data_IF_669082985412
#
_entry.id   IF_669082985412
#
_cell.length_a   1.000
_cell.length_b   1.000
_cell.length_c   1.000
_cell.angle_alpha   90.00
_cell.angle_beta   90.00
_cell.angle_gamma   90.00
#
_symmetry.space_group_name_H-M   'P 1'
#
loop_
_entity.id
_entity.type
_entity.pdbx_description
1 polymer ?
#
# COMPACT_ATOMS: atom_id res chain seq x y z
N UNK A 1 13.06 56.69 -11.14
CA UNK A 1 14.17 55.92 -11.52
C UNK A 1 14.24 54.92 -12.45
N UNK A 2 14.80 54.96 -13.79
CA UNK A 2 15.31 53.71 -14.18
C UNK A 2 14.68 52.54 -14.84
N UNK A 3 13.63 52.26 -15.39
CA UNK A 3 13.80 50.80 -16.25
C UNK A 3 15.33 50.54 -16.58
N UNK A 4 15.16 48.86 -16.67
CA UNK A 4 16.08 48.18 -17.90
C UNK A 4 14.77 47.23 -18.29
N UNK A 5 15.20 46.90 -19.56
CA UNK A 5 14.27 46.19 -20.67
C UNK A 5 15.72 45.40 -21.16
N UNK A 6 15.13 44.29 -21.66
CA UNK A 6 15.72 43.30 -22.66
C UNK A 6 16.73 42.89 -22.15
N UNK A 7 17.67 41.88 -22.66
CA UNK A 7 17.21 40.88 -24.43
C UNK A 7 17.79 39.51 -23.52
N UNK A 8 17.18 38.39 -23.89
CA UNK A 8 17.72 36.89 -24.40
C UNK A 8 16.32 36.14 -24.63
N UNK A 9 16.34 36.31 -26.33
CA UNK A 9 15.60 34.93 -26.73
C UNK A 9 16.46 33.96 -27.30
N UNK A 10 16.03 32.67 -27.84
CA UNK A 10 15.24 31.69 -26.84
C UNK A 10 16.15 30.42 -27.93
N UNK A 11 16.29 29.64 -26.68
CA UNK A 11 16.82 27.93 -26.78
C UNK A 11 15.24 27.51 -27.59
N UNK A 12 15.36 26.71 -28.39
CA UNK A 12 14.43 26.11 -29.44
C UNK A 12 14.73 24.84 -28.65
N UNK A 13 13.74 24.18 -27.31
CA UNK A 13 13.77 23.00 -27.03
C UNK A 13 13.16 22.54 -27.04
N UNK A 14 12.88 21.53 -28.42
CA UNK A 14 12.06 20.67 -29.14
C UNK A 14 11.46 19.59 -28.57
N UNK A 15 10.74 19.55 -27.47
CA UNK A 15 9.93 19.24 -26.43
C UNK A 15 8.82 18.33 -27.60
N UNK A 16 9.16 17.29 -28.49
CA UNK A 16 7.62 16.75 -28.56
C UNK A 16 6.79 16.43 -28.08
N UNK A 17 5.46 17.02 -28.32
CA UNK A 17 4.71 16.87 -27.41
C UNK A 17 3.72 15.38 -28.01
N UNK A 18 3.70 14.06 -27.58
CA UNK A 18 3.67 12.96 -27.94
C UNK A 18 2.17 13.09 -27.41
N UNK A 19 1.11 12.95 -27.61
CA UNK A 19 -0.09 12.68 -27.33
C UNK A 19 -0.62 12.46 -26.10
N UNK A 20 -1.34 13.08 -25.69
CA UNK A 20 -1.91 12.56 -24.55
C UNK A 20 -3.13 11.45 -24.72
N UNK A 21 -2.79 10.35 -24.31
CA UNK A 21 -4.07 9.35 -23.86
C UNK A 21 -4.45 9.23 -22.76
N UNK A 22 -5.52 8.83 -22.41
CA UNK A 22 -6.18 9.26 -21.26
C UNK A 22 -5.65 7.55 -20.41
N UNK A 23 -4.61 7.72 -19.48
CA UNK A 23 -3.76 7.00 -18.50
C UNK A 23 -5.16 6.65 -17.99
N UNK A 24 -5.25 5.23 -17.96
CA UNK A 24 -6.46 4.46 -17.87
C UNK A 24 -6.06 3.82 -16.62
N UNK A 25 -6.85 5.39 -15.37
CA UNK A 25 -7.10 4.76 -14.20
C UNK A 25 -6.89 3.16 -13.32
N UNK A 26 -5.44 3.18 -12.74
CA UNK A 26 -5.25 1.92 -12.20
C UNK A 26 -5.48 2.46 -10.51
N UNK A 27 -6.18 1.86 -9.75
CA UNK A 27 -6.30 2.43 -8.12
C UNK A 27 -4.93 1.54 -7.73
N UNK A 28 -4.36 1.87 -6.95
CA UNK A 28 -3.34 1.22 -6.10
C UNK A 28 -3.69 0.08 -5.24
N UNK A 29 -2.42 -1.01 -5.78
CA UNK A 29 -3.17 -2.25 -4.79
C UNK A 29 -3.08 -1.96 -2.82
N UNK A 30 -3.92 -2.30 -2.29
CA UNK A 30 -4.76 -1.88 -0.85
C UNK A 30 -3.40 -2.08 -0.15
N UNK A 31 -2.45 -1.14 -0.02
CA UNK A 31 -1.81 -1.03 1.18
C UNK A 31 -2.92 -1.36 2.50
N UNK A 32 -2.41 -2.77 2.93
CA UNK A 32 -3.08 -3.13 4.51
C UNK A 32 -2.52 -2.09 4.97
N UNK A 33 -3.46 -0.87 5.42
CA UNK A 33 -4.09 -0.30 6.67
C UNK A 33 -3.29 -0.98 7.78
N UNK A 34 -2.15 0.08 8.16
CA UNK A 34 -1.49 0.06 9.86
C UNK A 34 -2.59 -0.09 10.75
N UNK A 35 -3.42 0.57 10.64
CA UNK A 35 -4.50 0.60 11.56
C UNK A 35 -5.75 1.08 10.69
N UNK A 36 -6.90 1.09 10.93
CA UNK A 36 -8.41 1.40 10.27
C UNK A 36 -9.01 1.89 11.86
N UNK A 37 -9.50 2.59 12.01
CA UNK A 37 -10.65 2.94 13.12
C UNK A 37 -11.69 2.14 12.93
N UNK A 38 -12.27 2.02 11.72
CA UNK A 38 -13.31 1.83 11.15
C UNK A 38 -14.20 0.30 12.01
N UNK A 39 -12.94 -0.79 12.40
CA UNK A 39 -13.29 -1.74 12.78
C UNK A 39 -13.96 -1.46 13.73
N UNK A 40 -13.74 -0.68 15.08
CA UNK A 40 -13.89 -0.22 16.44
C UNK A 40 -15.11 0.41 15.63
N UNK A 41 -15.21 1.25 14.94
CA UNK A 41 -16.29 2.11 14.82
C UNK A 41 -17.97 1.37 14.73
N UNK A 42 -17.50 0.14 14.28
CA UNK A 42 -18.58 -0.69 14.08
C UNK A 42 -18.64 -1.14 15.28
N UNK A 43 -18.37 -1.28 16.45
CA UNK A 43 -18.49 -2.03 17.84
C UNK A 43 -19.47 -1.16 18.69
N UNK A 44 -18.90 0.36 18.62
CA UNK A 44 -19.14 0.98 18.79
C UNK A 44 -20.46 2.16 18.74
N UNK A 45 -21.60 2.27 19.63
CA UNK A 45 -22.59 2.65 19.89
C UNK A 45 -22.66 4.36 19.08
N UNK A 46 -22.25 4.35 17.77
CA UNK A 46 -22.27 5.89 17.09
C UNK A 46 -23.75 6.15 16.90
N UNK A 47 -24.09 7.80 17.31
CA UNK A 47 -24.92 8.68 16.87
C UNK A 47 -25.15 8.65 15.06
N UNK A 48 -26.21 9.27 14.76
CA UNK A 48 -26.70 9.30 13.21
C UNK A 48 -26.12 10.60 13.32
N UNK A 49 -25.74 11.19 13.85
CA UNK A 49 -24.82 12.45 13.43
C UNK A 49 -23.46 12.41 13.10
N UNK A 50 -23.13 11.15 14.35
CA UNK A 50 -21.28 10.51 14.32
C UNK A 50 -20.67 10.04 12.86
N UNK A 51 -22.35 8.92 12.59
CA UNK A 51 -22.04 8.34 11.67
C UNK A 51 -21.92 8.75 10.23
N UNK A 52 -22.69 9.88 9.73
CA UNK A 52 -22.87 11.03 9.01
C UNK A 52 -21.22 11.25 8.79
N UNK A 53 -21.21 12.52 10.23
CA UNK A 53 -19.63 13.00 9.96
C UNK A 53 -18.33 11.64 9.52
N UNK A 54 -18.28 10.63 10.30
CA UNK A 54 -17.70 9.62 10.00
C UNK A 54 -17.34 9.59 8.23
N UNK A 55 -18.56 9.05 7.70
CA UNK A 55 -19.16 8.86 6.05
C UNK A 55 -18.34 9.78 5.21
N UNK A 56 -18.63 11.30 5.54
CA UNK A 56 -18.34 12.20 5.15
C UNK A 56 -16.47 12.43 5.15
N UNK A 57 -16.24 12.03 6.42
CA UNK A 57 -14.84 12.08 6.19
C UNK A 57 -13.56 11.15 5.80
N UNK A 58 -14.76 10.06 5.79
CA UNK A 58 -13.38 9.22 4.94
C UNK A 58 -14.08 9.24 3.19
N UNK A 59 -15.09 9.61 3.04
CA UNK A 59 -15.46 10.02 1.41
C UNK A 59 -14.23 11.20 1.11
N UNK A 60 -14.26 12.02 1.63
CA UNK A 60 -13.23 13.42 1.45
C UNK A 60 -12.05 12.83 0.96
N UNK A 61 -11.39 11.78 2.32
CA UNK A 61 -10.30 11.28 2.40
C UNK A 61 -9.90 10.68 0.87
N UNK A 62 -10.78 9.85 0.90
CA UNK A 62 -11.29 8.90 -0.12
C UNK A 62 -10.54 9.65 -1.87
N UNK A 63 -11.67 10.59 -1.91
CA UNK A 63 -11.27 11.79 -2.84
C UNK A 63 -10.27 12.72 -3.12
N UNK A 64 -9.48 12.69 -2.23
CA UNK A 64 -8.39 13.55 -1.94
C UNK A 64 -6.95 12.27 -2.13
N UNK A 65 -7.34 11.27 -1.97
CA UNK A 65 -6.35 10.14 -2.39
C UNK A 65 -6.41 9.87 -4.00
N UNK A 66 -7.22 9.87 -3.97
CA UNK A 66 -7.93 9.50 -5.69
C UNK A 66 -6.87 10.69 -6.55
N UNK A 67 -6.68 12.36 -6.07
CA UNK A 67 -5.68 13.21 -6.53
C UNK A 67 -4.46 12.66 -6.80
N UNK A 68 -3.82 11.84 -6.07
CA UNK A 68 -2.56 11.39 -5.98
C UNK A 68 -2.37 9.66 -6.91
N UNK A 69 -3.59 9.34 -7.27
CA UNK A 69 -3.72 8.47 -8.06
C UNK A 69 -2.67 8.39 -8.90
N UNK A 70 -2.38 8.98 -9.83
CA UNK A 70 -1.60 9.20 -11.23
C UNK A 70 -0.19 9.48 -10.82
N UNK A 71 0.02 9.99 -9.93
CA UNK A 71 1.44 9.86 -9.10
C UNK A 71 1.87 8.61 -8.56
N UNK A 72 1.03 7.44 -7.67
CA UNK A 72 1.04 6.34 -7.59
C UNK A 72 1.21 5.74 -8.52
N UNK A 73 0.29 5.61 -10.14
CA UNK A 73 0.75 5.12 -10.62
C UNK A 73 2.07 5.30 -11.49
N UNK A 74 2.76 6.11 -11.84
CA UNK A 74 3.72 6.87 -12.15
C UNK A 74 4.58 6.38 -11.32
N UNK A 75 4.96 6.63 -10.07
CA UNK A 75 5.97 6.11 -9.33
C UNK A 75 6.38 4.56 -9.20
N UNK A 76 5.09 4.08 -9.36
CA UNK A 76 5.33 2.28 -9.57
C UNK A 76 5.51 1.93 -10.75
N UNK A 77 5.02 2.79 -11.96
CA UNK A 77 5.83 2.20 -13.27
C UNK A 77 7.27 2.56 -13.46
N UNK A 78 7.76 3.91 -12.88
CA UNK A 78 8.99 4.09 -12.94
C UNK A 78 10.24 2.69 -12.21
N UNK A 79 9.96 2.18 -11.18
CA UNK A 79 10.44 1.18 -10.43
C UNK A 79 10.49 -0.19 -11.03
N UNK A 80 8.92 -0.33 -11.48
CA UNK A 80 8.89 -1.27 -12.49
C UNK A 80 9.73 -1.56 -13.59
N UNK A 81 9.51 -0.41 -14.19
CA UNK A 81 10.73 -0.28 -15.83
C UNK A 81 12.13 -0.55 -15.87
N UNK A 82 11.77 0.04 -14.24
CA UNK A 82 14.08 -0.24 -13.76
C UNK A 82 13.83 -1.40 -13.24
N UNK A 83 13.41 -2.12 -12.87
CA UNK A 83 13.35 -3.73 -12.62
C UNK A 83 13.64 -4.43 -13.82
N UNK A 84 13.04 -4.28 -14.97
CA UNK A 84 12.90 -5.35 -16.05
C UNK A 84 13.72 -4.80 -17.49
N UNK A 85 15.01 -3.97 -17.08
CA UNK A 85 15.78 -3.62 -17.81
C UNK A 85 16.97 -5.05 -17.53
N UNK A 86 17.66 -4.98 -18.28
CA UNK A 86 18.75 -5.99 -18.51
C UNK A 86 20.09 -5.44 -17.60
N UNK A 87 19.94 -4.62 -17.05
CA UNK A 87 21.27 -3.62 -15.82
C UNK A 87 20.50 -3.14 -14.90
N UNK A 88 21.22 -3.64 -13.48
CA UNK A 88 20.97 -3.43 -12.17
C UNK A 88 21.45 -1.51 -12.39
N UNK A 89 20.51 -0.64 -12.55
CA UNK A 89 20.95 0.83 -11.93
C UNK A 89 20.67 1.28 -10.78
N UNK A 90 21.11 1.30 -10.08
CA UNK A 90 20.98 1.30 -8.82
C UNK A 90 20.79 2.83 -8.53
N UNK A 91 21.49 3.45 -9.04
CA UNK A 91 21.12 5.28 -8.20
C UNK A 91 19.74 5.39 -9.05
N UNK A 92 19.26 5.10 -10.08
CA UNK A 92 17.74 5.07 -10.51
C UNK A 92 16.66 4.45 -9.88
N UNK A 93 17.42 3.39 -9.07
CA UNK A 93 16.32 2.45 -8.43
C UNK A 93 15.93 3.26 -7.25
N UNK A 94 17.23 3.66 -6.33
CA UNK A 94 17.44 4.45 -5.23
C UNK A 94 16.24 5.70 -5.36
N UNK A 95 16.47 6.31 -6.30
CA UNK A 95 15.61 7.76 -6.42
C UNK A 95 13.97 7.41 -6.41
N UNK A 96 13.71 5.99 -7.67
CA UNK A 96 12.53 5.96 -7.51
C UNK A 96 11.56 5.41 -6.76
N UNK A 97 12.76 4.87 -5.78
CA UNK A 97 11.99 4.21 -4.44
C UNK A 97 11.82 5.05 -3.40
N UNK A 98 12.89 6.33 -3.54
CA UNK A 98 12.87 6.98 -2.35
C UNK A 98 11.48 8.27 -2.74
N UNK A 99 11.10 7.81 -4.36
CA UNK A 99 10.07 8.75 -4.09
C UNK A 99 8.62 8.42 -3.93
N UNK A 100 8.94 6.96 -4.07
CA UNK A 100 7.96 6.13 -3.84
C UNK A 100 7.26 6.15 -2.33
N UNK A 101 8.35 6.11 -1.35
CA UNK A 101 8.36 6.43 -0.35
C UNK A 101 7.74 7.15 0.62
N UNK A 102 8.34 8.52 -0.09
CA UNK A 102 7.44 9.86 -0.17
C UNK A 102 6.51 9.94 -0.32
N UNK A 103 5.84 9.44 -1.20
CA UNK A 103 4.56 9.21 -1.64
C UNK A 103 3.70 8.86 -0.82
N UNK A 104 3.89 7.38 -0.34
CA UNK A 104 3.66 6.53 0.48
C UNK A 104 3.57 7.25 1.77
N UNK A 105 4.17 7.61 2.68
CA UNK A 105 4.36 8.68 3.79
C UNK A 105 3.16 9.94 3.45
N UNK A 106 3.49 10.64 2.51
CA UNK A 106 2.48 11.41 2.22
C UNK A 106 0.75 10.59 2.53
N UNK A 107 0.00 9.56 1.66
CA UNK A 107 -0.70 9.06 1.54
C UNK A 107 -1.55 8.43 2.99
N UNK A 108 -0.12 7.89 3.73
CA UNK A 108 -0.58 8.07 5.10
C UNK A 108 -0.93 9.00 6.63
N UNK A 109 0.07 10.36 5.76
CA UNK A 109 -0.44 10.92 7.11
C UNK A 109 -1.85 11.54 6.96
N UNK A 110 -2.28 11.70 5.04
CA UNK A 110 -3.70 12.75 4.95
C UNK A 110 -4.39 11.01 5.66
N UNK A 111 -4.39 10.21 5.94
CA UNK A 111 -4.97 9.07 6.59
C UNK A 111 -4.94 8.89 8.11
N UNK A 112 -3.86 9.24 8.46
CA UNK A 112 -3.46 9.79 10.34
C UNK A 112 -4.53 10.93 10.31
N UNK A 113 -4.58 12.14 9.58
CA UNK A 113 -5.47 13.26 10.05
C UNK A 113 -6.94 12.60 9.70
N UNK A 114 -6.95 12.15 9.22
CA UNK A 114 -8.70 11.68 8.68
C UNK A 114 -8.90 10.66 9.76
N UNK A 115 -8.31 9.61 10.16
CA UNK A 115 -8.50 8.98 11.45
C UNK A 115 -8.43 9.80 12.88
N UNK A 116 -7.52 10.94 13.02
CA UNK A 116 -7.66 11.90 14.55
C UNK A 116 -8.99 12.72 14.36
N UNK A 117 -9.83 12.97 13.08
CA UNK A 117 -10.75 13.58 12.75
C UNK A 117 -12.07 12.80 13.33
N UNK A 118 -12.12 11.80 13.04
CA UNK A 118 -12.63 10.86 13.40
C UNK A 118 -12.54 10.54 14.84
N UNK A 119 -11.58 10.55 15.37
CA UNK A 119 -11.53 10.15 17.03
C UNK A 119 -12.34 11.61 17.50
N UNK A 120 -11.88 12.57 17.34
CA UNK A 120 -12.67 14.11 17.68
C UNK A 120 -13.81 14.31 17.59
N UNK A 121 -14.65 13.05 16.90
CA UNK A 121 -16.78 12.92 16.79
C UNK A 121 -16.76 12.81 17.72
N UNK A 122 -15.72 11.52 18.63
CA UNK A 122 -16.09 10.49 19.55
C UNK A 122 -16.20 11.16 20.92
N UNK A 123 -17.28 10.37 21.98
CA UNK A 123 -17.51 11.25 22.81
C UNK A 123 -16.17 10.30 24.04
N UNK A 124 -16.05 10.26 25.13
CA UNK A 124 -15.07 10.10 26.22
C UNK A 124 -15.45 8.66 26.53
N UNK A 125 -16.50 8.15 25.93
CA UNK A 125 -17.42 6.61 26.70
C UNK A 125 -16.75 6.10 25.26
N UNK A 126 -17.02 6.23 24.28
CA UNK A 126 -16.84 5.73 23.06
C UNK A 126 -15.40 5.40 23.09
N UNK A 127 -14.43 6.68 23.18
CA UNK A 127 -13.07 6.83 23.08
C UNK A 127 -12.30 5.60 23.99
N UNK A 128 -12.75 5.96 24.97
CA UNK A 128 -12.67 4.79 26.24
C UNK A 128 -12.32 3.38 26.09
N UNK A 129 -14.18 2.78 25.25
CA UNK A 129 -14.23 1.90 24.42
C UNK A 129 -12.99 1.18 23.47
N UNK A 130 -12.88 1.92 22.39
CA UNK A 130 -11.70 1.82 21.55
C UNK A 130 -10.48 1.39 22.21
N UNK A 131 -10.44 2.16 22.84
CA UNK A 131 -8.98 1.74 23.60
C UNK A 131 -8.71 0.91 24.47
N UNK A 132 -9.57 0.77 25.22
CA UNK A 132 -9.82 -1.45 25.75
C UNK A 132 -9.69 -2.30 24.43
N UNK A 133 -10.38 -1.59 23.49
CA UNK A 133 -10.29 -3.16 22.33
C UNK A 133 -8.78 -2.93 21.65
N UNK A 134 -8.20 -1.62 21.78
CA UNK A 134 -6.87 -1.62 21.33
C UNK A 134 -6.37 -2.07 21.83
N UNK A 135 -6.16 -1.75 23.33
CA UNK A 135 -4.94 -2.61 24.14
C UNK A 135 -5.10 -4.10 24.47
N UNK A 136 -6.06 -4.41 24.11
CA UNK A 136 -6.48 -5.96 24.69
C UNK A 136 -5.53 -6.57 23.13
N UNK A 137 -5.89 -5.82 21.52
CA UNK A 137 -5.43 -6.32 20.99
C UNK A 137 -4.28 -6.54 20.77
N UNK A 138 -3.26 -5.56 21.48
CA UNK A 138 -1.72 -5.26 21.28
C UNK A 138 -1.24 -5.83 22.46
N UNK A 139 -2.08 -6.59 23.16
CA UNK A 139 -1.39 -7.67 24.38
C UNK A 139 -1.04 -9.24 23.06
N UNK A 140 -1.48 -9.30 22.43
CA UNK A 140 -1.14 -10.78 21.29
C UNK A 140 -2.29 -10.84 21.06
N UNK A 141 -3.26 -10.41 21.52
CA UNK A 141 -4.95 -11.67 21.28
C UNK A 141 -5.47 -11.23 19.56
N UNK A 142 -5.08 -9.94 18.83
CA UNK A 142 -5.24 -10.24 17.39
C UNK A 142 -4.60 -10.41 16.75
N UNK A 143 -3.29 -11.72 16.93
CA UNK A 143 -3.04 -12.78 15.73
C UNK A 143 -3.86 -13.99 16.24
N UNK A 144 -4.19 -13.90 17.32
CA UNK A 144 -5.09 -15.74 17.84
C UNK A 144 -6.74 -15.35 17.78
N UNK A 145 -7.16 -14.34 18.84
CA UNK A 145 -8.28 -13.89 18.28
C UNK A 145 -9.39 -13.18 17.22
N UNK A 146 -8.91 -12.62 16.86
CA UNK A 146 -9.47 -12.16 15.22
C UNK A 146 -9.39 -12.88 14.28
N UNK A 147 -8.65 -13.71 14.26
CA UNK A 147 -8.18 -15.30 13.50
C UNK A 147 -9.53 -15.98 14.54
N UNK A 148 -10.04 -16.13 15.43
CA UNK A 148 -11.18 -16.74 16.17
C UNK A 148 -12.37 -16.50 16.29
N UNK A 149 -12.85 -15.22 15.94
CA UNK A 149 -13.63 -14.38 16.18
C UNK A 149 -14.06 -14.33 14.89
N UNK A 150 -13.38 -14.20 13.76
CA UNK A 150 -13.59 -14.23 12.53
C UNK A 150 -13.61 -15.62 12.15
N UNK A 151 -13.33 -16.82 12.93
CA UNK A 151 -12.85 -18.11 12.43
C UNK A 151 -14.34 -18.58 12.94
N UNK A 152 -15.23 -18.17 14.32
CA UNK A 152 -16.53 -18.43 14.87
C UNK A 152 -17.44 -18.05 13.90
N UNK A 153 -17.38 -16.72 12.94
CA UNK A 153 -18.46 -16.54 12.62
C UNK A 153 -18.38 -16.77 10.84
N UNK A 154 -16.91 -17.48 10.45
CA UNK A 154 -16.99 -18.14 9.55
C UNK A 154 -16.31 -19.71 9.41
N UNK A 155 -17.09 -19.95 10.43
CA UNK A 155 -16.63 -21.76 10.41
C UNK A 155 -17.01 -22.55 9.22
N UNK A 156 -18.10 -21.83 8.85
CA UNK A 156 -18.97 -22.42 7.59
C UNK A 156 -17.74 -22.39 5.77
N UNK A 157 -16.86 -21.38 5.92
CA UNK A 157 -15.66 -21.32 4.85
C UNK A 157 -14.18 -22.43 5.84
N UNK A 158 -13.59 -23.23 4.96
CA UNK A 158 -12.34 -23.89 5.56
C UNK A 158 -11.76 -22.81 5.38
N UNK A 159 -10.85 -23.07 6.82
CA UNK A 159 -9.26 -22.10 6.53
C UNK A 159 -8.53 -22.64 5.82
N UNK A 160 -8.58 -23.94 5.02
CA UNK A 160 -7.29 -24.35 4.14
C UNK A 160 -7.12 -23.38 3.21
N UNK A 161 -8.69 -22.55 2.73
CA UNK A 161 -8.60 -22.06 1.47
C UNK A 161 -7.52 -20.70 1.55
N UNK A 162 -7.22 -19.72 2.32
CA UNK A 162 -6.32 -18.49 2.13
C UNK A 162 -4.95 -18.88 2.06
N UNK A 163 -4.31 -19.88 2.74
CA UNK A 163 -2.83 -20.48 2.22
C UNK A 163 -2.59 -21.01 1.45
N UNK A 164 -3.67 -22.12 1.03
CA UNK A 164 -4.00 -23.05 -0.23
C UNK A 164 -4.19 -21.57 -1.58
N UNK A 165 -4.83 -20.32 -1.15
CA UNK A 165 -5.10 -19.55 -2.64
C UNK A 165 -3.34 -18.95 -2.79
N UNK A 166 -2.44 -18.75 -2.13
CA UNK A 166 -1.01 -17.78 -1.98
C UNK A 166 -0.48 -18.91 -2.63
N UNK A 167 -0.35 -20.68 -1.82
CA UNK A 167 0.38 -21.95 -2.73
C UNK A 167 -0.12 -21.90 -3.60
N UNK A 168 -1.40 -21.97 -4.07
CA UNK A 168 -1.82 -22.32 -5.36
C UNK A 168 -1.41 -21.18 -5.99
N UNK A 169 -1.67 -19.58 -5.58
CA UNK A 169 -1.20 -18.60 -6.69
C UNK A 169 0.53 -18.71 -7.60
N UNK A 170 1.39 -19.13 -6.15
CA UNK A 170 2.26 -19.47 -6.64
C UNK A 170 2.56 -21.03 -8.08
N UNK A 171 2.25 -21.85 -7.54
CA UNK A 171 1.95 -23.10 -7.72
C UNK A 171 1.10 -22.67 -9.94
N UNK A 172 0.58 -21.43 -9.81
CA UNK A 172 -0.01 -21.48 -10.92
C UNK A 172 0.93 -20.42 -12.06
N UNK A 173 1.47 -19.66 -10.98
CA UNK A 173 3.05 -18.74 -11.69
C UNK A 173 3.28 -19.32 -11.95
N UNK A 174 4.37 -20.55 -11.57
CA UNK A 174 5.32 -21.51 -12.16
C UNK A 174 4.95 -22.05 -12.79
N UNK A 175 3.94 -22.96 -12.80
CA UNK A 175 3.17 -23.36 -13.96
C UNK A 175 3.11 -23.06 -15.21
N UNK A 176 2.61 -21.49 -15.12
CA UNK A 176 2.21 -20.66 -16.55
C UNK A 176 3.70 -20.12 -16.86
N UNK A 177 4.51 -19.69 -16.55
CA UNK A 177 6.14 -19.63 -16.42
C UNK A 177 6.78 -20.97 -16.94
N UNK A 178 6.51 -21.97 -17.01
CA UNK A 178 7.06 -23.37 -17.16
C UNK A 178 8.51 -22.87 -16.88
N UNK A 179 8.42 -22.54 -15.37
CA UNK A 179 10.09 -22.59 -14.80
C UNK A 179 10.58 -23.43 -14.93
N UNK A 180 12.34 -23.38 -15.29
CA UNK A 180 13.15 -24.07 -14.86
C UNK A 180 13.71 -24.87 -13.74
N UNK A 181 14.60 -25.89 -13.03
CA UNK A 181 14.41 -25.93 -11.95
C UNK A 181 15.45 -24.69 -11.03
N UNK A 182 16.34 -24.25 -11.70
CA UNK A 182 17.38 -22.93 -11.20
C UNK A 182 16.15 -21.90 -11.53
N UNK A 183 15.64 -21.70 -12.13
CA UNK A 183 14.50 -20.45 -11.60
C UNK A 183 13.51 -20.54 -10.85
N UNK A 184 13.12 -21.84 -11.02
CA UNK A 184 12.42 -22.45 -9.37
C UNK A 184 12.59 -21.74 -8.61
N UNK A 185 14.58 -22.72 -8.09
CA UNK A 185 15.08 -22.79 -6.65
C UNK A 185 14.89 -21.52 -6.15
N UNK A 186 15.45 -20.41 -7.34
CA UNK A 186 15.69 -18.92 -7.19
C UNK A 186 14.17 -18.15 -5.95
N UNK A 187 12.99 -18.56 -7.29
CA UNK A 187 11.82 -17.99 -6.65
C UNK A 187 10.94 -18.42 -5.47
N UNK A 188 11.63 -19.53 -4.84
CA UNK A 188 11.35 -20.39 -3.66
C UNK A 188 12.16 -19.96 -2.87
N UNK A 189 13.86 -19.40 -2.57
CA UNK A 189 14.85 -19.44 -1.79
C UNK A 189 14.30 -17.43 -1.69
N UNK A 190 13.98 -16.88 -2.55
CA UNK A 190 13.59 -14.98 -2.31
C UNK A 190 12.26 -15.11 -1.88
N UNK A 191 11.30 -15.89 -2.07
CA UNK A 191 10.38 -15.94 -0.95
C UNK A 191 10.44 -16.64 0.24
N UNK A 192 11.36 -17.30 0.85
CA UNK A 192 11.49 -17.91 2.14
C UNK A 192 12.27 -16.45 2.75
N UNK A 193 13.34 -16.20 1.68
CA UNK A 193 13.96 -15.00 2.66
C UNK A 193 12.93 -13.57 3.13
N UNK A 194 11.67 -13.61 1.76
CA UNK A 194 10.89 -12.11 2.52
C UNK A 194 9.73 -12.79 3.49
N UNK A 195 9.96 -14.05 3.65
CA UNK A 195 9.12 -14.72 4.84
C UNK A 195 9.88 -14.40 6.17
N UNK A 196 10.84 -15.19 5.99
CA UNK A 196 11.56 -14.92 7.78
C UNK A 196 11.60 -13.42 7.32
N UNK A 197 12.33 -12.50 7.31
CA UNK A 197 12.48 -11.25 7.20
C UNK A 197 11.14 -10.52 7.65
N UNK A 198 10.04 -10.50 7.22
CA UNK A 198 8.14 -10.18 7.80
C UNK A 198 8.61 -11.19 9.40
N UNK A 199 8.71 -12.09 9.63
CA UNK A 199 8.87 -13.20 10.85
C UNK A 199 9.65 -11.93 11.85
N UNK A 200 10.90 -11.84 11.07
CA UNK A 200 12.00 -11.18 12.13
C UNK A 200 11.34 -9.63 12.44
N UNK A 201 10.95 -8.87 11.53
CA UNK A 201 10.07 -7.71 11.57
C UNK A 201 8.46 -7.65 12.46
N UNK A 202 8.02 -8.83 12.64
CA UNK A 202 6.82 -8.44 13.24
C UNK A 202 6.42 -7.88 14.65
N UNK A 203 7.53 -7.66 15.38
CA UNK A 203 7.42 -7.12 16.54
C UNK A 203 7.71 -5.41 16.42
N UNK A 204 8.87 -4.80 15.23
CA UNK A 204 8.85 -3.57 14.96
C UNK A 204 7.65 -3.36 14.17
N UNK A 205 6.81 -3.58 13.52
CA UNK A 205 5.53 -3.22 12.84
C UNK A 205 4.86 -3.36 14.17
N UNK A 206 4.46 -3.94 15.17
CA UNK A 206 3.50 -4.05 16.59
C UNK A 206 4.09 -2.97 16.99
N UNK A 207 5.76 -2.35 17.29
CA UNK A 207 5.63 -0.70 17.83
C UNK A 207 5.29 0.33 17.21
N UNK A 208 5.37 0.07 15.56
CA UNK A 208 5.33 1.15 14.85
C UNK A 208 3.41 1.05 14.84
N UNK A 209 2.89 0.40 14.82
CA UNK A 209 1.15 -0.13 14.51
C UNK A 209 0.91 0.57 15.85
N UNK A 210 1.72 0.46 17.29
CA UNK A 210 0.92 1.19 18.40
C UNK A 210 1.52 2.60 18.83
N UNK A 211 2.69 3.17 17.54
CA UNK A 211 2.91 4.53 17.20
C UNK A 211 1.99 5.28 16.56
N UNK A 212 1.06 4.90 15.55
CA UNK A 212 0.36 4.84 14.81
C UNK A 212 -0.90 5.51 15.75
N UNK A 213 -1.24 4.57 16.59
CA UNK A 213 -2.60 4.27 17.10
C UNK A 213 -2.28 6.01 18.30
N UNK A 214 -1.09 5.85 18.74
CA UNK A 214 -0.52 6.83 19.86
C UNK A 214 -1.13 8.53 18.99
N UNK A 215 -0.77 8.73 17.50
CA UNK A 215 -0.56 9.46 17.01
C UNK A 215 -2.31 9.90 16.96
N UNK A 216 -3.36 9.25 16.28
CA UNK A 216 -4.16 9.41 16.11
C UNK A 216 -5.14 9.74 17.70
N UNK A 217 -4.89 9.04 18.46
CA UNK A 217 -5.86 9.06 19.70
C UNK A 217 -5.15 10.21 20.84
N UNK A 218 -3.88 10.94 20.18
CA UNK A 218 -3.52 12.02 20.86
C UNK A 218 -4.26 13.46 21.19
N UNK A 219 -4.59 14.26 21.65
CA UNK A 219 -5.00 15.31 22.11
C UNK A 219 -5.23 16.25 21.17
N UNK A 220 -4.39 16.71 20.53
CA UNK A 220 -3.87 17.24 19.51
C UNK A 220 -2.75 16.50 18.31
N UNK A 221 -3.46 16.66 17.13
CA UNK A 221 -2.26 16.04 16.31
C UNK A 221 -1.06 17.00 15.76
N UNK A 222 0.47 16.51 16.07
CA UNK A 222 1.47 17.36 15.59
C UNK A 222 2.02 16.21 14.41
N UNK A 223 2.32 17.32 13.86
CA UNK A 223 3.25 16.69 12.41
C UNK A 223 4.25 16.52 12.78
N UNK A 224 5.21 17.27 14.11
CA UNK A 224 6.36 16.69 14.42
C UNK A 224 6.76 15.18 14.71
N UNK A 225 5.61 14.59 15.64
CA UNK A 225 5.82 13.33 15.77
C UNK A 225 5.61 12.19 14.51
N UNK A 226 4.85 13.46 13.42
CA UNK A 226 4.68 12.14 12.42
C UNK A 226 5.88 12.13 11.88
N UNK A 227 6.81 13.38 11.66
CA UNK A 227 8.14 13.66 10.65
C UNK A 227 8.86 12.27 11.74
N UNK A 228 9.23 12.25 13.16
CA UNK A 228 10.36 12.16 13.64
C UNK A 228 9.39 10.40 13.99
N UNK A 229 8.19 9.78 13.57
CA UNK A 229 8.12 8.33 12.94
C UNK A 229 8.42 8.27 11.49
N UNK A 230 8.36 8.87 10.82
CA UNK A 230 8.79 8.65 9.70
C UNK A 230 10.45 8.25 9.35
N UNK A 231 11.25 9.65 10.43
CA UNK A 231 12.94 9.23 10.28
C UNK A 231 13.26 7.63 10.59
N UNK A 232 12.40 7.74 11.94
CA UNK A 232 12.89 6.44 12.40
C UNK A 232 12.62 5.04 11.58
N UNK A 233 11.52 5.02 10.82
CA UNK A 233 11.35 4.17 9.77
C UNK A 233 11.84 3.76 8.07
N UNK A 234 12.48 5.17 8.02
CA UNK A 234 12.72 5.02 6.83
C UNK A 234 13.86 4.75 6.03
N UNK A 235 14.93 4.19 7.52
CA UNK A 235 16.21 3.05 6.72
C UNK A 235 15.38 1.98 6.33
N UNK A 236 14.84 1.21 7.52
CA UNK A 236 14.62 -0.23 7.25
C UNK A 236 13.27 -0.38 6.14
N UNK A 237 12.19 0.98 6.14
CA UNK A 237 11.46 0.66 5.10
C UNK A 237 12.14 1.15 3.46
N UNK A 238 13.51 1.35 2.96
CA UNK A 238 13.85 1.81 2.40
C UNK A 238 14.70 -0.10 1.77
N UNK A 239 15.43 -0.14 3.31
CA UNK A 239 16.04 -1.61 2.47
C UNK A 239 15.55 -2.97 2.06
N UNK A 240 14.26 -2.72 3.27
CA UNK A 240 12.81 -3.94 2.36
C UNK A 240 12.50 -3.66 0.71
N UNK A 241 12.22 -2.32 0.47
CA UNK A 241 11.81 -1.91 -0.90
C UNK A 241 12.87 -2.11 -1.65
N UNK A 242 14.17 -2.10 -2.02
CA UNK A 242 15.18 -2.26 -2.05
C UNK A 242 15.80 -3.84 -2.07
N UNK A 243 15.84 -4.55 -1.32
CA UNK A 243 15.67 -5.78 -1.45
C UNK A 243 14.87 -6.79 -2.20
N UNK A 244 13.65 -5.95 -2.41
CA UNK A 244 12.40 -6.43 -3.27
C UNK A 244 12.56 -6.00 -4.23
N UNK A 245 12.83 -5.00 -4.63
CA UNK A 245 13.61 -4.58 -6.09
C UNK A 245 14.66 -5.42 -6.44
N UNK A 246 15.68 -5.50 -5.69
CA UNK A 246 16.59 -6.50 -6.44
C UNK A 246 15.92 -7.97 -6.65
N UNK A 247 15.32 -9.12 -5.45
CA UNK A 247 14.96 -10.08 -5.83
C UNK A 247 14.04 -9.81 -6.99
N UNK A 248 13.22 -8.93 -7.82
CA UNK A 248 12.35 -8.79 -8.69
C UNK A 248 13.19 -8.60 -10.18
N UNK A 249 14.39 -7.80 -9.56
CA UNK A 249 15.12 -7.42 -10.92
C UNK A 249 15.79 -8.66 -10.98
N UNK A 250 16.55 -9.93 -10.33
CA UNK A 250 17.24 -11.08 -10.19
C UNK A 250 16.40 -11.89 -10.87
N UNK A 251 15.01 -12.01 -10.41
CA UNK A 251 13.82 -12.90 -10.92
C UNK A 251 13.73 -12.34 -11.88
N UNK A 252 13.30 -11.30 -12.87
CA UNK A 252 13.01 -10.92 -14.21
C UNK A 252 14.13 -11.36 -15.08
N UNK A 253 15.49 -11.18 -14.86
CA UNK A 253 16.63 -11.60 -15.68
C UNK A 253 17.08 -12.72 -15.87
N UNK A 254 16.48 -13.62 -14.78
CA UNK A 254 17.24 -15.11 -15.00
C UNK A 254 15.68 -16.00 -15.84
N UNK A 255 15.01 -14.87 -16.33
CA UNK A 255 13.42 -15.78 -17.02
C UNK A 255 14.01 -15.25 -18.89
N UNK A 256 13.64 -16.28 -19.55
CA UNK A 256 13.83 -16.04 -20.72
C UNK A 256 12.83 -15.08 -21.80
N UNK A 257 12.87 -14.69 -22.45
CA UNK A 257 12.05 -13.61 -23.33
C UNK A 257 10.38 -13.88 -23.76
N UNK A 258 10.49 -15.57 -23.66
CA UNK A 258 8.83 -15.78 -24.02
C UNK A 258 8.50 -15.95 -23.06
N UNK A 259 9.36 -16.42 -21.46
CA UNK A 259 8.80 -16.38 -19.96
C UNK A 259 8.68 -14.71 -19.03
N UNK A 260 9.23 -13.98 -19.94
CA UNK A 260 8.90 -12.12 -19.63
C UNK A 260 7.75 -12.04 -20.29
N UNK A 261 7.88 -11.93 -21.36
CA UNK A 261 5.98 -12.14 -22.03
C UNK A 261 4.95 -12.39 -21.34
N UNK A 262 5.10 -13.65 -21.40
CA UNK A 262 3.87 -14.25 -20.70
C UNK A 262 3.74 -13.93 -18.87
N UNK A 263 4.92 -13.18 -18.78
CA UNK A 263 4.91 -12.77 -16.92
C UNK A 263 4.15 -11.44 -17.13
N UNK A 264 4.46 -10.85 -18.50
CA UNK A 264 4.12 -9.23 -18.50
C UNK A 264 2.60 -9.80 -18.71
N UNK A 265 1.93 -9.98 -19.87
CA UNK A 265 0.50 -11.09 -19.87
C UNK A 265 -0.23 -11.11 -18.71
N UNK A 266 0.11 -12.11 -17.62
CA UNK A 266 -0.19 -12.05 -16.51
C UNK A 266 -0.66 -11.50 -15.70
N UNK A 267 0.45 -10.08 -15.50
CA UNK A 267 0.24 -8.90 -14.44
C UNK A 267 -0.60 -8.10 -15.40
N UNK A 268 -0.39 -8.14 -16.41
CA UNK A 268 -1.44 -7.03 -17.24
C UNK A 268 -3.26 -7.47 -17.29
N UNK A 269 -3.27 -8.88 -16.98
CA UNK A 269 -4.48 -9.31 -17.22
C UNK A 269 -5.35 -9.63 -15.94
N UNK A 270 -3.85 -9.35 -14.67
CA UNK A 270 -4.44 -9.39 -13.24
C UNK A 270 -5.26 -7.80 -13.26
N UNK A 271 -4.84 -6.84 -13.51
CA UNK A 271 -4.95 -5.66 -13.95
C UNK A 271 -6.21 -5.40 -14.12
N UNK A 272 -6.84 -6.03 -15.57
CA UNK A 272 -7.43 -6.01 -16.19
C UNK A 272 -8.93 -6.50 -15.57
N UNK A 273 -8.91 -7.87 -14.76
CA UNK A 273 -9.55 -8.79 -14.17
C UNK A 273 -10.26 -7.50 -13.23
N UNK A 274 -9.00 -7.39 -12.06
CA UNK A 274 -9.29 -5.85 -10.82
C UNK A 274 -10.31 -4.36 -11.66
N UNK A 275 -10.37 -4.11 -12.67
CA UNK A 275 -11.18 -3.68 -13.18
C UNK A 275 -12.81 -3.78 -13.24
N UNK A 276 -13.10 -4.99 -13.55
CA UNK A 276 -14.22 -5.33 -14.25
C UNK A 276 -15.00 -6.09 -12.95
N UNK A 277 -14.09 -5.83 -11.47
CA UNK A 277 -15.36 -6.49 -10.14
C UNK A 277 -16.37 -5.29 -10.00
N UNK A 278 -17.61 -5.07 -9.96
CA UNK A 278 -18.49 -4.14 -9.30
C UNK A 278 -18.17 -3.89 -8.04
N UNK A 279 -18.04 -2.35 -8.14
CA UNK A 279 -17.81 -1.48 -6.65
C UNK A 279 -18.91 -1.80 -6.07
N UNK A 280 -18.59 -2.43 -4.84
CA UNK A 280 -20.06 -2.59 -3.65
C UNK A 280 -20.29 -1.06 -3.78
N UNK A 281 -21.93 -0.41 -4.31
CA UNK A 281 -22.22 0.67 -3.85
C UNK A 281 -22.62 1.13 -5.23
N UNK A 282 -22.84 0.35 -6.88
CA UNK A 282 -23.21 -0.24 -7.88
C UNK A 282 -24.55 -0.64 -7.87
N UNK A 283 -25.99 -0.42 -7.36
CA UNK A 283 -27.06 -1.23 -7.21
C UNK A 283 -27.61 -0.44 -7.92
N UNK A 284 -27.49 -0.22 -9.29
CA UNK A 284 -28.10 -0.07 -10.48
C UNK A 284 -29.45 0.65 -9.79
N UNK A 285 -29.84 1.89 -9.86
CA UNK A 285 -30.98 2.61 -9.85
C UNK A 285 -31.42 2.15 -11.57
N UNK A 286 -32.80 1.27 -11.51
CA UNK A 286 -33.63 1.16 -12.65
C UNK A 286 -35.26 0.42 -11.82
#
# INVERSE_FOLDING_TARGET
>A
MRTLKSLFTPIAISLAIILAQPSASANPPEQKELISLRHFLKQVDLTNSQRQDVRLLMQQNRATKNTYQPDQESVREAVRNLIQTDEWHEADINSALEAELHLQAQLMWLNIQTQHQIWLTLTDTQKAQILTELNTSNEGAYSEKTDNELKQQNEERPQGKRKMHQEQRQKKLIAALNLNDEQHALFVSQRAAEKADREANKSAHQTLKAEFIGLITAENLNETDWTALQAQTQISRFEHAFTRAKNQFTFWNSLSNEQQQMLQEIINKQQGEHKRRPRFGDKGES
#
